data_IF_412860616405
#
_entry.id   IF_412860616405
#
_cell.length_a   1.000
_cell.length_b   1.000
_cell.length_c   1.000
_cell.angle_alpha   90.00
_cell.angle_beta   90.00
_cell.angle_gamma   90.00
#
_symmetry.space_group_name_H-M   'P 1'
#
loop_
_entity.id
_entity.type
_entity.pdbx_description
1 polymer ?
#
# COMPACT_ATOMS: atom_id res chain seq x y z
N UNK A 1 16.49 -44.11 -23.36
CA UNK A 1 16.94 -42.79 -22.78
C UNK A 1 15.95 -41.85 -23.50
N UNK A 2 14.61 -41.32 -22.65
CA UNK A 2 14.15 -40.28 -23.45
C UNK A 2 14.77 -38.94 -23.96
N UNK A 3 14.66 -37.70 -24.94
CA UNK A 3 15.51 -37.06 -25.13
C UNK A 3 14.90 -35.70 -24.40
N UNK A 4 15.42 -35.34 -23.41
CA UNK A 4 14.90 -33.90 -23.00
C UNK A 4 15.54 -32.92 -23.65
N UNK A 5 14.42 -32.04 -24.06
CA UNK A 5 14.74 -30.59 -24.72
C UNK A 5 14.27 -29.57 -23.85
N UNK A 6 15.37 -28.25 -23.22
CA UNK A 6 15.13 -27.35 -22.62
C UNK A 6 14.45 -26.02 -23.51
N UNK A 7 13.80 -25.44 -23.99
CA UNK A 7 13.50 -24.49 -24.58
C UNK A 7 12.53 -23.64 -23.82
N UNK A 8 13.54 -22.11 -23.95
CA UNK A 8 12.89 -21.01 -23.23
C UNK A 8 12.66 -19.87 -24.61
N UNK A 9 11.46 -19.40 -23.46
CA UNK A 9 10.54 -18.37 -24.41
C UNK A 9 11.37 -16.97 -24.76
N UNK A 10 11.04 -16.23 -26.03
CA UNK A 10 11.83 -14.82 -25.93
C UNK A 10 11.16 -13.99 -25.57
N UNK A 11 11.75 -12.63 -24.93
CA UNK A 11 10.74 -11.97 -23.86
C UNK A 11 9.31 -11.18 -24.45
N UNK A 12 8.60 -11.74 -24.01
CA UNK A 12 7.33 -11.11 -24.11
C UNK A 12 6.32 -11.84 -24.69
N UNK A 13 6.78 -13.31 -25.04
CA UNK A 13 6.43 -14.22 -25.67
C UNK A 13 5.38 -15.30 -24.36
N UNK A 14 4.08 -15.16 -24.27
CA UNK A 14 3.36 -16.09 -23.19
C UNK A 14 3.68 -17.63 -23.04
N UNK A 15 3.96 -18.04 -22.42
CA UNK A 15 4.28 -19.69 -22.23
C UNK A 15 3.23 -20.48 -22.82
N UNK A 16 1.89 -19.81 -22.47
CA UNK A 16 0.73 -20.69 -23.17
C UNK A 16 0.93 -20.88 -24.87
N UNK A 17 1.04 -19.76 -25.66
CA UNK A 17 1.85 -19.70 -27.39
C UNK A 17 2.88 -20.38 -27.68
N UNK A 18 4.08 -20.41 -27.04
CA UNK A 18 5.34 -21.01 -26.95
C UNK A 18 4.93 -22.51 -26.92
N UNK A 19 4.20 -22.97 -25.80
CA UNK A 19 3.50 -24.45 -25.75
C UNK A 19 2.98 -25.37 -26.95
N UNK A 20 2.11 -23.80 -27.46
CA UNK A 20 1.24 -24.21 -28.61
C UNK A 20 1.99 -24.43 -30.05
N UNK A 21 3.06 -23.61 -30.14
CA UNK A 21 3.99 -23.29 -31.46
C UNK A 21 4.81 -24.70 -31.09
N UNK A 22 5.14 -25.09 -30.01
CA UNK A 22 5.80 -26.41 -29.72
C UNK A 22 5.54 -27.12 -30.35
N UNK A 23 4.11 -27.65 -29.63
CA UNK A 23 3.58 -28.86 -30.41
C UNK A 23 3.13 -28.59 -31.93
N UNK A 24 2.96 -28.00 -32.32
CA UNK A 24 2.91 -27.91 -33.78
C UNK A 24 4.26 -28.23 -34.99
N UNK A 25 5.20 -27.10 -34.32
CA UNK A 25 7.03 -27.64 -34.67
C UNK A 25 7.08 -29.18 -34.31
N UNK A 26 6.92 -29.96 -33.10
CA UNK A 26 7.08 -31.37 -32.94
C UNK A 26 6.30 -32.50 -33.45
N UNK A 27 4.53 -32.11 -33.44
CA UNK A 27 4.14 -32.84 -34.46
C UNK A 27 4.44 -33.26 -36.07
N UNK A 28 5.44 -31.64 -36.38
CA UNK A 28 5.79 -31.76 -37.97
C UNK A 28 7.23 -32.46 -38.21
N UNK A 29 8.02 -31.92 -36.96
CA UNK A 29 9.35 -33.11 -37.15
C UNK A 29 8.68 -34.90 -37.21
N UNK A 30 7.75 -35.08 -36.01
CA UNK A 30 7.37 -36.49 -36.13
C UNK A 30 6.57 -37.10 -36.70
N UNK A 31 6.02 -36.03 -38.16
CA UNK A 31 5.21 -36.83 -38.55
C UNK A 31 4.13 -37.33 -38.42
N UNK A 32 3.32 -36.64 -37.08
CA UNK A 32 2.32 -37.74 -36.51
C UNK A 32 1.29 -37.16 -37.02
N UNK A 33 0.29 -37.83 -37.65
CA UNK A 33 -1.27 -37.99 -38.37
C UNK A 33 -1.98 -36.61 -37.52
N UNK A 34 -2.91 -36.05 -38.16
CA UNK A 34 -3.85 -35.35 -37.91
C UNK A 34 -4.44 -35.95 -36.50
N UNK A 35 -5.27 -36.89 -36.25
CA UNK A 35 -5.99 -38.20 -35.60
C UNK A 35 -5.10 -38.93 -34.56
N UNK A 36 -3.85 -38.61 -35.25
CA UNK A 36 -3.11 -39.76 -34.41
C UNK A 36 -2.30 -39.24 -32.66
N UNK A 37 -3.08 -39.74 -31.66
CA UNK A 37 -2.24 -39.00 -30.00
C UNK A 37 -0.93 -39.20 -30.23
N UNK A 38 -0.70 -37.85 -29.29
CA UNK A 38 0.90 -37.23 -29.19
C UNK A 38 1.64 -38.05 -29.01
N UNK A 39 3.10 -38.50 -29.09
CA UNK A 39 3.57 -39.68 -28.46
C UNK A 39 5.29 -39.11 -27.85
N UNK A 40 4.92 -37.07 -26.80
CA UNK A 40 5.86 -36.44 -26.52
C UNK A 40 4.65 -35.47 -25.45
N UNK A 41 5.54 -35.10 -24.45
CA UNK A 41 4.90 -34.62 -23.51
C UNK A 41 5.83 -32.89 -23.16
N UNK A 42 4.89 -31.81 -23.20
CA UNK A 42 5.46 -30.82 -22.88
C UNK A 42 5.41 -30.89 -21.34
N UNK A 43 6.63 -30.88 -20.74
CA UNK A 43 6.12 -30.30 -19.36
C UNK A 43 6.85 -28.62 -18.83
N UNK A 44 5.41 -27.92 -18.92
CA UNK A 44 6.15 -26.65 -18.54
C UNK A 44 6.29 -26.43 -16.86
N UNK A 45 7.22 -25.72 -16.42
CA UNK A 45 7.23 -25.45 -15.18
C UNK A 45 6.32 -24.39 -14.85
N UNK A 46 5.45 -23.74 -15.72
CA UNK A 46 4.19 -23.32 -15.30
C UNK A 46 3.51 -23.81 -14.42
N UNK A 47 3.40 -25.25 -13.41
CA UNK A 47 2.26 -26.02 -12.82
C UNK A 47 3.01 -25.24 -11.28
N UNK A 48 4.44 -25.68 -11.39
CA UNK A 48 5.12 -25.26 -10.42
C UNK A 48 5.03 -23.12 -9.79
N UNK A 49 5.11 -22.98 -10.99
CA UNK A 49 5.12 -21.28 -11.06
C UNK A 49 3.27 -21.23 -10.80
N UNK A 50 2.40 -21.25 -11.19
CA UNK A 50 1.07 -21.79 -10.57
C UNK A 50 1.22 -21.42 -9.30
N UNK A 51 1.59 -22.39 -8.60
CA UNK A 51 1.32 -22.88 -6.97
C UNK A 51 2.00 -21.39 -6.31
N UNK A 52 3.23 -21.05 -6.67
CA UNK A 52 4.01 -20.21 -6.45
C UNK A 52 3.40 -18.92 -6.43
N UNK A 53 2.52 -18.58 -7.46
CA UNK A 53 1.94 -17.42 -7.64
C UNK A 53 0.87 -16.90 -6.96
N UNK A 54 -0.08 -18.37 -6.41
CA UNK A 54 -1.25 -18.58 -5.87
C UNK A 54 -0.48 -17.87 -4.13
N UNK A 55 0.65 -18.35 -3.97
CA UNK A 55 0.84 -18.27 -2.56
C UNK A 55 1.18 -16.88 -2.25
N UNK A 56 2.07 -16.47 -3.35
CA UNK A 56 2.24 -15.19 -3.18
C UNK A 56 1.10 -13.93 -3.41
N UNK A 57 0.10 -14.44 -4.37
CA UNK A 57 -1.21 -13.71 -4.09
C UNK A 57 -1.96 -13.56 -2.73
N UNK A 58 -2.23 -14.76 -2.42
CA UNK A 58 -2.87 -14.98 -0.73
C UNK A 58 -1.44 -13.94 0.32
N UNK A 59 -0.82 -13.81 0.13
CA UNK A 59 0.21 -13.17 0.98
C UNK A 59 -0.03 -12.02 0.66
N UNK A 60 0.10 -11.30 -0.24
CA UNK A 60 -0.63 -9.76 -0.78
C UNK A 60 -1.41 -9.55 -0.73
N UNK A 61 -2.78 -10.64 -0.90
CA UNK A 61 -4.10 -9.52 0.15
C UNK A 61 -4.15 -10.05 1.07
N UNK A 62 -3.48 -10.88 2.22
CA UNK A 62 -3.56 -10.70 3.48
C UNK A 62 -2.93 -9.72 3.48
N UNK A 63 -1.82 -8.81 3.75
CA UNK A 63 -0.98 -8.23 3.91
C UNK A 63 -1.64 -6.80 3.41
N UNK A 64 -2.55 -6.07 2.82
CA UNK A 64 -3.44 -5.65 1.96
C UNK A 64 -4.17 -5.22 3.10
N UNK A 65 -5.23 -6.77 3.52
CA UNK A 65 -6.02 -6.28 4.92
C UNK A 65 -5.65 -5.98 5.75
N UNK A 66 -4.63 -6.53 6.54
CA UNK A 66 -3.75 -6.34 7.39
C UNK A 66 -3.56 -4.76 7.60
N UNK A 67 -2.90 -4.28 6.50
CA UNK A 67 -1.96 -2.83 6.27
C UNK A 67 -3.10 -2.20 6.19
N UNK A 68 -4.08 -2.47 5.93
CA UNK A 68 -5.84 -1.42 5.51
C UNK A 68 -6.07 -1.23 7.40
N UNK A 69 -6.57 -2.45 7.97
CA UNK A 69 -6.68 -2.39 9.40
C UNK A 69 -5.70 -1.51 10.17
N UNK A 70 -4.40 -1.52 10.13
CA UNK A 70 -3.43 -0.93 10.32
C UNK A 70 -3.70 0.69 10.32
N UNK A 71 -3.73 0.86 8.81
CA UNK A 71 -4.16 2.72 8.31
C UNK A 71 -5.66 3.07 8.99
N UNK A 72 -6.27 2.29 8.86
CA UNK A 72 -7.31 2.71 9.64
C UNK A 72 -7.41 2.95 11.23
N UNK A 73 -7.28 1.76 12.14
CA UNK A 73 -6.31 2.18 13.72
C UNK A 73 -5.92 3.22 13.95
N UNK A 74 -4.99 3.78 12.91
CA UNK A 74 -3.79 4.42 12.77
C UNK A 74 -4.36 5.64 13.02
N UNK A 75 -5.26 5.95 11.74
CA UNK A 75 -6.69 7.37 11.65
C UNK A 75 -7.24 7.69 12.55
N UNK A 76 -7.97 6.33 13.22
CA UNK A 76 -8.58 6.71 14.16
C UNK A 76 -7.69 7.32 15.23
N UNK A 77 -6.28 6.92 15.91
CA UNK A 77 -5.47 7.25 16.99
C UNK A 77 -5.56 8.91 16.48
N UNK A 78 -4.73 9.38 15.25
CA UNK A 78 -4.57 10.52 14.86
C UNK A 78 -5.88 11.52 15.08
N UNK A 79 -7.48 11.37 14.64
CA UNK A 79 -8.16 12.07 14.97
C UNK A 79 -8.78 11.72 16.24
N UNK A 80 -8.34 11.04 17.20
CA UNK A 80 -8.50 11.29 18.62
C UNK A 80 -7.90 12.47 19.40
N UNK A 81 -6.81 12.62 19.00
CA UNK A 81 -5.61 13.20 19.41
C UNK A 81 -5.63 14.82 18.71
N UNK A 82 -6.42 14.86 17.50
CA UNK A 82 -6.74 16.45 16.92
C UNK A 82 -8.04 16.86 17.56
N UNK A 83 -8.95 15.52 18.06
CA UNK A 83 -10.50 15.93 19.18
C UNK A 83 -9.80 16.73 20.22
N UNK A 84 -9.12 15.95 20.87
CA UNK A 84 -8.57 16.11 22.69
C UNK A 84 -7.97 17.49 22.31
N UNK A 85 -6.99 17.97 20.76
CA UNK A 85 -5.99 18.99 20.84
C UNK A 85 -7.46 20.49 20.45
N UNK A 86 -8.14 20.18 19.64
CA UNK A 86 -8.97 21.16 19.30
C UNK A 86 -9.96 21.46 20.74
N UNK A 87 -10.16 20.48 21.63
CA UNK A 87 -10.56 20.80 22.99
C UNK A 87 -9.95 21.80 24.01
N UNK A 88 -8.54 21.57 23.92
CA UNK A 88 -7.69 22.37 24.74
C UNK A 88 -7.86 23.51 24.10
N UNK A 89 -7.66 23.86 22.86
CA UNK A 89 -7.10 25.07 22.11
C UNK A 89 -8.60 26.08 21.67
N UNK A 90 -9.87 25.34 22.49
CA UNK A 90 -11.40 25.75 22.15
C UNK A 90 -11.40 27.64 22.59
N UNK A 91 -10.80 27.75 23.69
CA UNK A 91 -10.59 29.32 23.82
C UNK A 91 -9.94 30.23 23.23
N UNK A 92 -8.80 29.55 22.49
CA UNK A 92 -8.08 30.51 21.89
C UNK A 92 -8.70 30.60 20.65
N UNK A 93 -9.36 29.36 19.92
CA UNK A 93 -10.24 29.35 18.43
C UNK A 93 -11.00 30.38 18.65
N UNK A 94 -11.61 30.68 19.75
CA UNK A 94 -13.21 31.16 19.38
C UNK A 94 -12.13 32.84 19.93
N UNK A 95 -11.75 33.33 20.61
CA UNK A 95 -10.86 34.37 20.75
C UNK A 95 -10.37 35.14 19.06
N UNK A 96 -9.39 33.88 18.27
CA UNK A 96 -9.19 34.42 16.88
C UNK A 96 -10.50 34.86 16.14
N UNK A 97 -11.65 33.59 15.98
CA UNK A 97 -12.88 33.89 15.49
C UNK A 97 -13.83 35.70 16.05
N UNK A 98 -13.75 35.84 17.05
CA UNK A 98 -14.21 36.98 17.66
C UNK A 98 -12.98 38.39 16.73
N UNK A 99 -12.16 37.95 16.68
CA UNK A 99 -11.42 39.05 16.00
C UNK A 99 -10.92 39.13 14.54
N UNK A 100 -11.92 38.09 14.17
CA UNK A 100 -12.41 37.92 12.33
C UNK A 100 -11.76 36.43 11.08
N UNK A 101 -11.13 36.18 12.24
CA UNK A 101 -10.83 34.97 11.72
C UNK A 101 -11.70 34.02 10.96
N UNK A 102 -11.39 34.03 9.31
CA UNK A 102 -12.13 33.18 8.88
C UNK A 102 -12.35 31.21 9.15
N UNK A 103 -13.44 30.74 9.05
CA UNK A 103 -13.11 29.28 9.26
C UNK A 103 -11.92 28.26 8.82
N UNK A 104 -11.65 28.83 7.14
CA UNK A 104 -10.74 27.89 6.13
C UNK A 104 -9.33 28.64 6.57
N UNK A 105 -9.16 29.36 7.97
CA UNK A 105 -7.83 29.58 8.33
C UNK A 105 -7.63 28.38 9.43
N UNK A 106 -8.61 28.59 10.49
CA UNK A 106 -8.70 27.46 11.16
C UNK A 106 -8.68 26.28 10.72
N UNK A 107 -9.35 26.05 9.62
CA UNK A 107 -9.73 24.69 9.21
C UNK A 107 -8.09 24.01 8.71
N UNK A 108 -7.22 24.81 7.72
CA UNK A 108 -5.97 24.86 7.23
C UNK A 108 -5.06 24.59 8.32
N UNK A 109 -5.42 25.13 9.67
CA UNK A 109 -4.13 25.50 10.81
C UNK A 109 -4.16 23.55 11.37
N UNK A 110 -5.16 23.13 11.75
CA UNK A 110 -5.48 21.82 12.11
C UNK A 110 -5.06 20.44 11.11
N UNK A 111 -5.52 21.04 10.09
CA UNK A 111 -5.19 20.06 8.75
C UNK A 111 -3.77 20.00 8.92
N UNK A 112 -2.96 21.24 8.65
CA UNK A 112 -1.38 21.07 8.97
C UNK A 112 -0.96 20.47 9.70
N UNK A 113 -1.55 20.42 11.01
CA UNK A 113 -1.08 20.01 12.21
C UNK A 113 -1.33 18.47 11.95
N UNK A 114 -2.57 18.12 11.38
CA UNK A 114 -2.37 16.30 11.30
C UNK A 114 -1.72 16.11 10.27
N UNK A 115 -1.65 16.38 9.19
CA UNK A 115 -0.94 16.15 7.89
C UNK A 115 0.69 15.92 8.40
N UNK A 116 1.78 16.96 9.44
CA UNK A 116 3.00 16.72 10.01
C UNK A 116 2.74 15.85 10.93
N UNK A 117 1.96 15.26 11.95
CA UNK A 117 1.74 14.20 12.44
C UNK A 117 1.70 12.96 12.02
N UNK A 118 1.22 13.02 10.69
CA UNK A 118 0.73 11.93 10.04
C UNK A 118 2.37 11.90 9.32
N UNK A 119 2.65 12.29 8.75
CA UNK A 119 4.38 12.67 7.96
C UNK A 119 5.14 11.85 8.66
N UNK A 120 5.03 12.82 10.43
CA UNK A 120 6.48 12.76 10.72
C UNK A 120 6.20 10.87 11.31
N UNK A 121 5.01 10.31 12.01
CA UNK A 121 4.72 8.93 12.15
C UNK A 121 4.93 8.17 10.51
N UNK A 122 4.86 8.48 9.85
CA UNK A 122 5.67 7.98 8.19
C UNK A 122 6.92 7.77 8.00
N UNK A 123 7.48 8.67 8.32
CA UNK A 123 8.76 8.75 8.15
C UNK A 123 9.51 7.84 9.15
N UNK A 124 9.11 8.29 10.32
CA UNK A 124 9.59 6.88 11.68
C UNK A 124 9.23 5.33 10.93
N UNK A 125 7.76 4.83 10.49
CA UNK A 125 7.50 3.99 10.08
C UNK A 125 8.62 3.23 9.13
N UNK A 126 9.12 3.95 7.93
CA UNK A 126 9.13 4.21 6.83
C UNK A 126 11.05 3.45 7.56
N UNK A 127 11.48 4.33 8.74
CA UNK A 127 12.89 3.78 8.91
C UNK A 127 12.70 2.78 9.95
N UNK A 128 11.91 2.21 9.98
CA UNK A 128 11.48 0.89 11.07
C UNK A 128 11.63 0.03 9.87
N UNK A 129 11.08 0.22 8.77
CA UNK A 129 10.67 -0.98 7.41
C UNK A 129 12.31 -0.84 6.78
N UNK A 130 13.19 0.31 6.78
CA UNK A 130 14.44 0.48 6.20
C UNK A 130 15.26 -0.64 7.33
N UNK A 131 15.38 -0.25 8.80
CA UNK A 131 15.95 -1.59 9.86
C UNK A 131 15.73 -2.53 9.59
N UNK A 132 14.12 -3.04 9.13
CA UNK A 132 13.67 -4.46 9.11
C UNK A 132 14.68 -5.24 7.80
N UNK A 133 14.65 -4.41 6.82
CA UNK A 133 15.22 -4.57 5.27
C UNK A 133 16.96 -5.13 5.22
N UNK A 134 17.43 -4.26 6.15
CA UNK A 134 18.70 -4.51 6.66
C UNK A 134 18.96 -5.59 6.98
N UNK A 135 18.41 -5.80 8.53
CA UNK A 135 18.27 -6.96 8.93
C UNK A 135 18.17 -8.57 8.28
N UNK A 136 16.77 -8.53 7.52
CA UNK A 136 16.03 -9.61 6.59
C UNK A 136 17.41 -9.84 5.54
N UNK A 137 18.16 -9.07 5.56
CA UNK A 137 19.61 -9.21 4.74
C UNK A 137 20.74 -10.09 5.15
N UNK A 138 20.95 -10.25 6.28
CA UNK A 138 22.24 -10.27 7.14
C UNK A 138 21.92 -11.70 7.91
N UNK A 139 20.38 -11.77 8.13
CA UNK A 139 19.61 -13.42 8.96
C UNK A 139 19.40 -14.17 8.27
N UNK A 140 18.29 -13.56 7.50
CA UNK A 140 17.64 -14.95 6.53
C UNK A 140 18.37 -15.37 4.73
N UNK A 141 18.71 -14.13 4.32
CA UNK A 141 19.91 -14.52 3.39
C UNK A 141 18.66 -13.81 2.00
N UNK A 142 17.48 -13.18 2.47
CA UNK A 142 16.25 -13.10 1.87
C UNK A 142 16.69 -11.52 1.67
N UNK A 143 16.82 -11.19 0.51
CA UNK A 143 16.74 -9.45 -0.29
C UNK A 143 15.35 -9.11 -0.55
N UNK A 144 14.63 -8.34 0.58
CA UNK A 144 13.92 -7.14 0.63
C UNK A 144 13.92 -6.30 0.19
N UNK A 145 13.14 -6.22 -1.37
CA UNK A 145 13.59 -5.08 -2.22
C UNK A 145 12.91 -3.89 -1.28
N UNK A 146 13.25 -2.58 -1.12
CA UNK A 146 12.51 -1.67 -0.61
C UNK A 146 12.96 -0.47 -1.67
N UNK A 147 12.05 -0.05 -2.98
CA UNK A 147 12.46 0.42 -3.87
C UNK A 147 11.31 2.00 -3.54
N UNK A 148 12.51 3.15 -4.38
CA UNK A 148 11.86 4.22 -3.95
C UNK A 148 10.38 4.73 -4.63
N UNK A 149 9.95 4.09 -5.14
CA UNK A 149 8.54 4.06 -5.59
C UNK A 149 7.43 3.94 -4.57
N UNK A 150 7.97 2.94 -3.54
CA UNK A 150 7.00 1.81 -3.01
C UNK A 150 7.50 3.07 -1.34
N UNK A 151 8.37 3.78 -1.33
CA UNK A 151 8.60 4.98 -0.18
C UNK A 151 7.41 6.15 -0.68
N UNK A 152 7.68 6.40 -1.85
CA UNK A 152 7.00 7.56 -2.03
C UNK A 152 5.35 7.29 -2.09
N UNK A 153 5.09 5.95 -2.51
CA UNK A 153 3.40 5.60 -2.02
C UNK A 153 3.36 5.43 -0.87
N UNK A 154 4.48 5.24 0.04
CA UNK A 154 4.23 5.25 1.60
C UNK A 154 3.66 6.27 2.18
N UNK A 155 4.81 7.44 1.67
CA UNK A 155 3.96 8.88 2.48
C UNK A 155 2.83 9.55 1.87
N UNK A 156 2.87 9.23 0.47
CA UNK A 156 1.79 9.84 0.29
C UNK A 156 0.28 9.30 0.85
N UNK A 157 0.45 7.42 1.24
CA UNK A 157 -1.15 6.99 1.74
C UNK A 157 -1.01 7.94 2.82
N UNK A 158 0.47 8.28 3.85
CA UNK A 158 0.12 8.83 5.18
C UNK A 158 -0.38 10.23 5.00
N UNK A 159 0.06 10.74 4.10
CA UNK A 159 -0.53 11.92 4.11
C UNK A 159 -2.07 12.17 3.67
N UNK A 160 -2.34 11.20 2.96
CA UNK A 160 -3.38 10.94 2.68
C UNK A 160 -4.88 10.59 4.31
N UNK A 161 -4.14 9.64 5.31
CA UNK A 161 -4.81 9.49 5.75
C UNK A 161 -4.81 10.38 7.01
N UNK A 162 -3.42 11.15 6.97
CA UNK A 162 -3.93 12.61 8.08
C UNK A 162 -4.85 13.31 7.36
N UNK A 163 -5.11 13.67 5.95
CA UNK A 163 -5.96 14.86 5.90
C UNK A 163 -7.51 14.18 6.54
N UNK A 164 -7.70 13.28 5.83
CA UNK A 164 -8.51 12.45 6.02
C UNK A 164 -9.40 12.39 7.53
N UNK A 165 -8.13 12.08 8.28
CA UNK A 165 -8.39 11.84 9.94
C UNK A 165 -8.57 13.04 10.66
N UNK A 166 -7.54 14.07 9.96
CA UNK A 166 -8.06 15.28 10.64
C UNK A 166 -8.87 16.08 10.48
N UNK A 167 -9.81 15.59 8.87
CA UNK A 167 -10.46 16.78 8.46
C UNK A 167 -12.04 16.87 9.70
N UNK A 168 -12.19 15.90 10.05
CA UNK A 168 -13.77 16.19 10.96
C UNK A 168 -13.38 16.54 11.98
N UNK A 169 -12.57 16.71 12.93
CA UNK A 169 -12.01 17.35 14.02
C UNK A 169 -11.63 18.62 13.50
N UNK A 170 -10.93 19.45 12.26
CA UNK A 170 -10.91 20.75 11.89
C UNK A 170 -11.77 20.94 11.73
N UNK A 171 -12.86 20.25 11.39
CA UNK A 171 -13.80 21.22 10.68
C UNK A 171 -15.12 21.54 11.69
N UNK A 172 -15.05 20.39 13.09
CA UNK A 172 -15.83 21.25 14.17
C UNK A 172 -15.10 21.95 14.66
N UNK A 173 -13.98 22.33 14.68
CA UNK A 173 -12.98 23.50 15.41
C UNK A 173 -13.47 24.52 14.51
N UNK A 174 -13.19 24.93 13.18
CA UNK A 174 -13.72 25.35 12.21
C UNK A 174 -14.92 26.21 12.04
N UNK A 175 -16.13 25.34 12.70
CA UNK A 175 -17.26 25.90 12.70
C UNK A 175 -17.87 26.51 14.29
N UNK A 176 -16.69 26.06 15.10
CA UNK A 176 -17.25 26.68 16.71
C UNK A 176 -17.75 28.26 16.54
N UNK A 177 -19.22 28.16 17.64
CA UNK A 177 -18.99 29.27 17.75
C UNK A 177 -18.33 30.39 18.77
N UNK A 178 -18.06 31.68 18.28
CA UNK A 178 -16.87 32.19 19.07
C UNK A 178 -17.57 32.66 20.93
N UNK A 179 -18.56 32.90 20.89
CA UNK A 179 -19.11 33.24 22.38
C UNK A 179 -19.52 32.30 23.26
N UNK A 180 -19.23 30.79 22.44
CA UNK A 180 -19.34 29.19 22.92
C UNK A 180 -18.19 29.19 23.71
N UNK A 181 -17.08 29.18 22.51
CA UNK A 181 -15.60 28.77 23.06
C UNK A 181 -15.12 29.43 24.06
N UNK A 182 -15.08 31.00 24.29
CA UNK A 182 -14.88 31.63 24.99
C UNK A 182 -15.01 31.51 26.62
N UNK A 183 -16.90 31.63 26.41
CA UNK A 183 -16.90 31.04 28.16
C UNK A 183 -17.39 29.75 28.61
N UNK A 184 -16.54 29.00 27.18
CA UNK A 184 -16.33 27.21 27.94
C UNK A 184 -15.16 27.46 28.75
N UNK A 185 -15.15 26.91 30.42
CA UNK A 185 -14.18 26.40 31.12
C UNK A 185 -14.24 25.21 31.19
N UNK A 186 -12.99 24.82 30.71
CA UNK A 186 -12.35 23.30 31.05
C UNK A 186 -11.41 22.87 31.94
#
# INVERSE_FOLDING_TARGET
MNPFIWVKAKPGVKNAELSDELIQIMRSIRRIKPLDKENFSINQASLLSQGIDRIFFMINLTGWIIGGFSILVGGFGIANIMFVSVKERTRIIGIQKALGAKQYTILVEFLYESVILSLAGGVLGLLLVYGGTVISKYAFDFEVAMTFGNVIRGLLISGIIGVVSGFLPAYTAARMNPVDAINTHF
#
